data_IF_149514838768
#
_entry.id   IF_149514838768
#
_cell.length_a   1.000
_cell.length_b   1.000
_cell.length_c   1.000
_cell.angle_alpha   90.00
_cell.angle_beta   90.00
_cell.angle_gamma   90.00
#
_symmetry.space_group_name_H-M   'P 1'
#
loop_
_entity.id
_entity.type
_entity.pdbx_description
1 polymer ?
#
# COMPACT_ATOMS: atom_id res chain seq x y z
N UNK A 1 27.26 2.43 -4.99
CA UNK A 1 27.66 2.66 -3.90
C UNK A 1 27.21 1.07 -2.29
N UNK A 2 28.13 1.08 -2.05
CA UNK A 2 28.13 -0.51 -0.94
C UNK A 2 27.16 -0.04 -0.09
N UNK A 3 25.82 -0.67 0.51
CA UNK A 3 25.04 -0.73 1.52
C UNK A 3 24.83 -2.18 1.84
N UNK A 4 24.75 -2.27 3.51
CA UNK A 4 24.04 -3.41 4.56
C UNK A 4 22.73 -3.12 3.91
N UNK A 5 22.78 -4.62 3.82
CA UNK A 5 21.04 -5.10 3.04
C UNK A 5 20.98 -6.45 4.94
N UNK A 6 19.54 -5.89 5.63
CA UNK A 6 19.03 -6.74 7.02
C UNK A 6 17.72 -7.33 6.03
N UNK A 7 17.43 -8.55 6.41
CA UNK A 7 15.93 -9.22 6.13
C UNK A 7 14.96 -7.96 6.86
N UNK A 8 13.85 -7.85 6.87
CA UNK A 8 13.05 -7.19 7.58
C UNK A 8 11.54 -8.63 7.39
N UNK A 9 11.69 -8.41 8.91
CA UNK A 9 10.68 -9.79 8.99
C UNK A 9 9.10 -9.66 9.23
N UNK A 10 8.20 -10.25 8.46
CA UNK A 10 8.31 -11.65 7.52
C UNK A 10 8.85 -11.39 6.49
N UNK A 11 9.12 -10.33 5.86
CA UNK A 11 9.37 -10.16 4.31
C UNK A 11 9.88 -8.73 4.02
N UNK A 12 10.77 -8.11 3.37
CA UNK A 12 11.69 -7.12 2.75
C UNK A 12 12.87 -7.40 2.71
N UNK A 13 13.62 -5.77 2.68
CA UNK A 13 14.72 -5.43 2.75
C UNK A 13 15.37 -4.20 3.08
N UNK A 14 16.19 -4.24 4.34
CA UNK A 14 16.47 -2.80 5.32
C UNK A 14 17.97 -3.00 4.27
N UNK A 15 17.90 -1.11 3.69
CA UNK A 15 19.46 -1.46 3.26
C UNK A 15 19.56 0.41 4.36
N UNK A 16 20.96 -0.04 4.35
CA UNK A 16 21.53 1.31 5.22
C UNK A 16 23.12 1.26 4.94
N UNK A 17 23.22 3.25 4.47
CA UNK A 17 24.31 3.37 4.28
C UNK A 17 25.79 3.04 5.09
N UNK A 18 26.77 2.59 4.44
CA UNK A 18 27.89 2.14 5.18
C UNK A 18 28.35 3.44 5.57
N UNK A 19 28.26 4.48 4.88
CA UNK A 19 28.86 5.60 5.66
C UNK A 19 27.44 6.71 5.62
N UNK A 20 27.80 7.68 6.46
CA UNK A 20 26.54 8.36 6.92
C UNK A 20 26.47 9.46 6.75
N UNK A 21 27.00 9.98 5.52
CA UNK A 21 27.16 10.91 4.07
C UNK A 21 26.07 10.23 3.35
N UNK A 22 26.56 9.30 2.82
CA UNK A 22 25.81 8.85 1.36
C UNK A 22 24.42 8.56 1.05
N UNK A 23 24.54 9.40 -0.08
CA UNK A 23 22.89 9.86 -0.38
C UNK A 23 22.11 8.72 -1.38
N UNK A 24 20.79 9.18 -1.10
CA UNK A 24 20.06 8.23 -1.55
C UNK A 24 19.75 8.36 -3.24
N UNK A 25 20.25 9.27 -3.94
CA UNK A 25 20.05 9.71 -5.17
C UNK A 25 21.34 9.08 -6.25
N UNK A 26 22.47 8.22 -5.34
CA UNK A 26 23.74 7.41 -5.79
C UNK A 26 23.58 6.13 -5.86
N UNK A 27 22.09 5.46 -4.84
CA UNK A 27 21.91 4.51 -5.54
C UNK A 27 21.54 4.14 -6.73
N UNK A 28 22.00 2.67 -7.30
CA UNK A 28 21.52 2.30 -8.64
C UNK A 28 19.62 1.62 -8.49
N UNK A 29 19.40 2.84 -9.36
CA UNK A 29 17.56 2.45 -9.33
C UNK A 29 17.30 1.13 -9.98
N UNK A 30 18.17 0.71 -10.82
CA UNK A 30 17.72 -0.85 -11.62
C UNK A 30 17.22 -1.71 -10.32
N UNK A 31 18.91 -1.87 -9.97
CA UNK A 31 18.93 -2.85 -9.00
C UNK A 31 18.25 -2.38 -7.53
N UNK A 32 17.36 -1.70 -6.88
CA UNK A 32 16.46 -1.27 -6.21
C UNK A 32 15.21 -1.86 -6.62
N UNK A 33 14.89 -1.58 -8.00
CA UNK A 33 13.68 -2.53 -8.22
C UNK A 33 13.92 -3.61 -8.73
N UNK A 34 14.58 -4.50 -8.95
CA UNK A 34 14.77 -5.58 -8.56
C UNK A 34 14.67 -6.24 -7.55
N UNK A 35 15.29 -5.77 -6.50
CA UNK A 35 15.29 -5.88 -5.07
C UNK A 35 13.65 -5.99 -4.64
N UNK A 36 12.94 -5.01 -4.75
CA UNK A 36 11.60 -4.65 -4.33
C UNK A 36 10.87 -5.60 -4.79
N UNK A 37 10.57 -6.07 -6.67
CA UNK A 37 10.00 -7.28 -7.44
C UNK A 37 10.40 -8.58 -6.38
N UNK A 38 11.37 -8.30 -6.23
CA UNK A 38 12.07 -9.87 -5.52
C UNK A 38 11.26 -9.98 -3.88
N UNK A 39 11.77 -8.62 -2.89
CA UNK A 39 11.67 -9.56 -1.81
C UNK A 39 10.30 -8.03 -1.25
N UNK A 40 9.69 -7.64 -2.18
CA UNK A 40 8.35 -7.13 -2.40
C UNK A 40 8.11 -5.53 -1.55
N UNK A 41 9.25 -5.15 -0.68
CA UNK A 41 9.73 -3.97 0.10
C UNK A 41 10.81 -3.58 0.38
N UNK A 42 11.12 -2.86 0.05
CA UNK A 42 12.50 -2.14 0.66
C UNK A 42 12.08 -0.79 1.98
N UNK A 43 13.30 -0.57 2.85
CA UNK A 43 13.49 0.42 3.85
C UNK A 43 14.64 1.10 3.46
N UNK A 44 14.54 1.96 3.15
CA UNK A 44 15.84 3.05 2.60
C UNK A 44 16.15 3.94 3.97
N UNK A 45 16.95 3.46 4.83
CA UNK A 45 17.41 3.89 6.31
C UNK A 45 18.69 4.89 6.49
N UNK A 46 18.57 5.66 7.13
CA UNK A 46 19.80 6.74 7.00
C UNK A 46 20.69 7.07 6.17
N UNK A 47 20.03 7.19 5.06
CA UNK A 47 20.85 7.90 3.84
C UNK A 47 20.65 9.64 3.62
N UNK A 48 21.11 10.16 3.52
CA UNK A 48 21.05 11.38 3.06
C UNK A 48 19.47 11.45 1.91
N UNK A 49 18.20 11.85 2.73
CA UNK A 49 17.25 12.14 2.02
C UNK A 49 16.98 13.30 1.59
N UNK A 50 15.28 13.67 1.04
CA UNK A 50 14.63 14.81 0.26
C UNK A 50 14.42 15.93 1.42
N UNK A 51 14.86 16.98 1.10
CA UNK A 51 14.27 18.11 1.91
C UNK A 51 13.26 18.60 1.57
N UNK A 52 12.41 18.42 0.50
CA UNK A 52 11.30 19.23 0.03
C UNK A 52 10.27 18.24 -0.44
N UNK A 53 8.81 17.96 -1.04
CA UNK A 53 7.76 17.30 -1.62
C UNK A 53 8.72 17.44 -3.48
N UNK A 54 9.34 18.81 -3.48
CA UNK A 54 10.13 18.67 -5.37
C UNK A 54 10.72 17.61 -5.20
N UNK A 55 12.31 17.99 -4.19
CA UNK A 55 13.05 16.82 -4.43
C UNK A 55 12.47 15.04 -4.63
N UNK A 56 12.15 14.73 -3.39
CA UNK A 56 11.02 13.72 -3.73
C UNK A 56 10.65 13.40 -4.97
N UNK A 57 9.36 14.15 -5.66
CA UNK A 57 8.97 13.49 -6.94
C UNK A 57 10.03 13.12 -7.78
N UNK A 58 11.39 14.61 -8.32
CA UNK A 58 12.57 14.29 -8.66
C UNK A 58 13.21 12.90 -8.49
N UNK A 59 13.24 12.63 -7.42
CA UNK A 59 13.93 11.21 -7.21
C UNK A 59 12.82 10.01 -7.59
N UNK A 60 11.29 10.27 -7.17
CA UNK A 60 10.65 9.20 -7.43
C UNK A 60 10.37 9.48 -9.25
N UNK A 61 10.57 10.42 -9.79
CA UNK A 61 10.87 10.43 -11.94
C UNK A 61 12.28 9.69 -12.27
N UNK A 62 12.55 9.18 -11.29
CA UNK A 62 14.33 8.43 -11.61
C UNK A 62 13.54 6.93 -11.60
N UNK A 63 12.55 6.11 -11.47
CA UNK A 63 11.75 5.21 -11.34
C UNK A 63 10.99 4.73 -11.92
N UNK A 64 10.48 5.99 -13.00
CA UNK A 64 9.29 5.91 -13.57
C UNK A 64 8.33 7.27 -13.65
N UNK A 65 7.13 6.95 -14.46
CA UNK A 65 6.43 8.05 -14.86
C UNK A 65 5.04 8.24 -13.65
N UNK A 66 5.16 9.72 -12.52
CA UNK A 66 4.48 9.48 -11.88
C UNK A 66 3.26 9.56 -11.88
N UNK A 67 2.11 8.57 -11.54
CA UNK A 67 0.54 9.27 -11.85
C UNK A 67 0.33 10.38 -11.02
N UNK A 68 -0.30 11.18 -11.90
CA UNK A 68 -0.56 12.56 -11.15
C UNK A 68 -2.03 12.60 -11.20
N UNK A 69 -2.18 13.22 -9.91
CA UNK A 69 -3.50 13.28 -8.63
C UNK A 69 -4.21 14.78 -9.07
N UNK A 70 -5.11 15.30 -8.94
CA UNK A 70 -5.49 16.77 -8.61
C UNK A 70 -4.93 17.83 -7.87
N UNK A 71 -4.53 16.74 -6.86
CA UNK A 71 -3.45 17.52 -5.96
C UNK A 71 -1.66 17.55 -6.30
N UNK A 72 -1.78 17.05 -7.07
CA UNK A 72 -0.10 16.53 -7.72
C UNK A 72 0.62 15.72 -7.81
N UNK A 73 1.66 15.85 -7.69
CA UNK A 73 2.48 14.59 -7.08
C UNK A 73 2.53 13.83 -5.95
N UNK A 74 2.65 14.62 -5.54
CA UNK A 74 3.20 13.77 -4.00
C UNK A 74 1.95 14.09 -2.66
N UNK A 75 1.37 13.47 -2.47
CA UNK A 75 0.33 12.94 -1.41
C UNK A 75 0.82 13.36 -0.35
N UNK A 76 0.82 14.56 0.62
CA UNK A 76 1.10 15.09 1.97
C UNK A 76 0.14 14.36 2.58
N UNK A 77 0.52 13.35 3.88
CA UNK A 77 0.11 11.86 4.97
C UNK A 77 -0.04 13.01 6.17
N UNK A 78 -0.76 13.85 6.26
CA UNK A 78 -0.43 14.22 7.64
C UNK A 78 -2.05 14.60 8.23
N UNK A 79 -2.39 14.27 9.46
CA UNK A 79 -3.63 13.97 9.85
C UNK A 79 -4.32 15.61 10.11
N UNK A 80 -5.28 15.64 9.92
CA UNK A 80 -6.13 16.50 9.82
C UNK A 80 -7.26 16.51 11.01
N UNK A 81 -7.40 17.64 11.40
CA UNK A 81 -8.48 18.21 12.66
C UNK A 81 -10.16 17.46 12.34
N UNK A 82 -10.20 17.95 11.04
CA UNK A 82 -11.49 17.97 10.14
C UNK A 82 -11.31 17.58 9.08
N UNK A 83 -11.66 15.60 8.93
CA UNK A 83 -10.46 15.58 7.85
C UNK A 83 -12.00 15.09 6.60
N UNK A 84 -12.10 14.89 5.13
CA UNK A 84 -13.04 15.21 4.49
C UNK A 84 -12.55 13.88 3.91
N UNK A 85 -11.87 13.07 4.03
CA UNK A 85 -11.45 12.03 3.98
C UNK A 85 -10.80 10.75 5.11
N UNK A 86 -11.32 9.50 5.10
CA UNK A 86 -10.52 8.85 6.12
C UNK A 86 -8.86 8.40 6.02
N UNK A 87 -8.42 8.82 5.31
CA UNK A 87 -7.17 8.35 4.81
C UNK A 87 -5.79 9.68 6.01
N UNK A 88 -7.01 11.11 6.16
CA UNK A 88 -6.51 11.79 7.08
C UNK A 88 -6.94 11.91 8.57
N UNK A 89 -7.56 11.77 8.77
CA UNK A 89 -8.46 10.75 10.06
C UNK A 89 -7.57 10.23 10.95
N UNK A 90 -7.73 9.91 12.19
CA UNK A 90 -7.05 9.29 13.47
C UNK A 90 -7.42 7.91 13.45
N UNK A 91 -8.17 7.28 12.48
CA UNK A 91 -8.61 5.88 12.42
C UNK A 91 -7.70 5.02 12.11
N UNK A 92 -7.94 3.66 12.15
CA UNK A 92 -7.40 2.79 10.92
C UNK A 92 -7.56 2.79 9.66
N UNK A 93 -6.64 2.78 8.43
CA UNK A 93 -6.82 2.63 7.40
C UNK A 93 -6.84 1.02 6.90
N UNK A 94 -7.98 0.75 6.34
CA UNK A 94 -7.92 -1.10 5.74
C UNK A 94 -7.33 -1.21 4.96
N UNK A 95 -7.09 -2.31 5.05
CA UNK A 95 -5.96 -3.48 3.25
C UNK A 95 -6.77 -3.10 2.49
N UNK A 96 -5.52 -2.34 1.51
CA UNK A 96 -6.14 -1.64 -0.22
C UNK A 96 -5.20 -1.94 -0.84
N UNK A 97 -5.31 -1.81 -1.88
CA UNK A 97 -4.58 -1.86 -2.96
C UNK A 97 -4.41 -0.33 -4.09
N UNK A 98 -3.77 0.72 -3.89
CA UNK A 98 -3.79 1.69 -4.65
C UNK A 98 -3.58 1.62 -6.58
N UNK A 99 -4.46 2.68 -6.48
CA UNK A 99 -5.05 2.26 -8.17
C UNK A 99 -6.11 1.94 -8.84
N UNK A 100 -7.15 1.33 -7.73
CA UNK A 100 -8.55 0.58 -8.15
C UNK A 100 -9.11 1.82 -8.44
N UNK A 101 -9.24 2.76 -8.20
CA UNK A 101 -10.25 3.60 -8.97
C UNK A 101 -9.30 4.59 -10.62
N UNK A 102 -8.23 4.11 -10.77
CA UNK A 102 -7.82 4.77 -11.79
C UNK A 102 -7.30 3.96 -13.32
N UNK A 103 -7.24 4.67 -14.15
CA UNK A 103 -7.01 3.71 -15.39
C UNK A 103 -5.80 2.59 -15.98
N UNK A 104 -4.65 3.44 -14.67
CA UNK A 104 -3.58 2.79 -14.36
C UNK A 104 -3.35 2.27 -12.98
N UNK A 105 -2.56 1.39 -12.77
CA UNK A 105 -2.25 0.85 -11.45
C UNK A 105 -1.01 0.99 -11.44
N UNK A 106 -0.35 1.83 -10.40
CA UNK A 106 0.64 2.26 -9.80
C UNK A 106 1.81 0.52 -9.75
N UNK A 107 2.97 0.68 -10.15
CA UNK A 107 3.76 -0.36 -9.83
C UNK A 107 4.66 -0.18 -8.11
N UNK A 108 4.59 0.57 -8.08
CA UNK A 108 5.57 1.36 -6.95
C UNK A 108 4.32 1.92 -6.25
N UNK A 109 4.83 1.81 -4.91
CA UNK A 109 4.12 3.02 -3.90
C UNK A 109 5.73 3.55 -3.12
N UNK A 110 5.87 5.04 -2.95
CA UNK A 110 6.78 5.24 -2.67
C UNK A 110 6.87 6.23 -1.22
N UNK A 111 6.95 6.17 0.10
CA UNK A 111 6.88 7.19 0.99
C UNK A 111 7.88 7.36 1.60
N UNK A 112 7.82 8.58 1.96
CA UNK A 112 9.26 9.40 2.83
C UNK A 112 8.70 9.35 4.07
N UNK A 113 9.82 9.61 5.25
CA UNK A 113 9.43 9.72 6.11
C UNK A 113 9.89 11.17 6.49
N UNK A 114 9.32 12.84 6.52
CA UNK A 114 9.15 13.95 6.99
C UNK A 114 9.48 13.99 8.15
N UNK A 115 8.35 13.43 9.09
CA UNK A 115 8.25 13.27 10.71
C UNK A 115 7.75 11.74 11.09
N UNK A 116 8.45 11.36 11.85
CA UNK A 116 7.89 10.12 12.41
C UNK A 116 6.86 10.21 14.02
N UNK A 117 5.27 9.55 13.77
CA UNK A 117 4.96 9.42 15.04
C UNK A 117 5.62 8.89 16.37
N UNK A 118 5.19 9.37 17.30
CA UNK A 118 6.32 9.29 18.59
C UNK A 118 5.86 7.64 19.00
N UNK A 119 7.06 6.89 19.75
CA UNK A 119 6.55 5.91 19.92
C UNK A 119 5.54 5.49 20.56
N UNK A 120 4.98 4.22 20.09
CA UNK A 120 3.74 3.76 20.97
C UNK A 120 2.75 4.71 20.52
N UNK A 121 2.48 5.43 19.88
CA UNK A 121 1.30 6.42 20.05
C UNK A 121 0.59 5.73 18.00
N UNK A 122 1.07 4.64 17.73
CA UNK A 122 0.46 3.70 16.83
C UNK A 122 0.70 4.55 15.33
N UNK A 123 -0.39 4.38 14.15
CA UNK A 123 0.10 5.13 13.25
C UNK A 123 1.20 4.45 11.97
N UNK A 124 1.60 2.98 12.69
CA UNK A 124 2.49 2.65 11.65
C UNK A 124 2.05 2.30 10.31
N UNK A 125 2.38 2.61 8.88
CA UNK A 125 1.93 1.96 8.09
C UNK A 125 2.40 0.38 7.56
N UNK A 126 0.94 -0.38 7.64
CA UNK A 126 0.61 -1.83 7.53
C UNK A 126 1.16 -2.17 6.11
N UNK A 127 1.58 -3.71 5.88
CA UNK A 127 1.59 -4.06 4.72
C UNK A 127 1.48 -5.42 4.65
N UNK A 128 0.81 -6.47 3.86
CA UNK A 128 0.31 -7.44 3.44
C UNK A 128 0.76 -8.07 2.33
N UNK A 129 1.75 -9.42 2.59
CA UNK A 129 2.51 -9.74 1.02
C UNK A 129 1.28 -11.09 0.95
N UNK A 130 0.39 -10.55 -0.50
CA UNK A 130 -0.96 -11.70 -0.81
C UNK A 130 -0.17 -12.30 -1.54
N UNK A 131 1.25 -12.64 -1.76
CA UNK A 131 2.04 -13.74 -2.48
C UNK A 131 2.05 -14.75 -1.19
N UNK A 132 2.63 -14.63 -0.20
CA UNK A 132 2.72 -15.34 1.01
C UNK A 132 1.54 -15.92 1.53
N UNK A 133 0.46 -14.66 1.28
CA UNK A 133 -1.25 -15.21 1.77
C UNK A 133 -1.54 -16.37 1.20
N UNK A 134 -1.52 -16.53 -0.34
CA UNK A 134 -1.98 -17.09 -0.86
C UNK A 134 -1.23 -18.82 -0.44
N UNK A 135 0.34 -18.47 -0.27
CA UNK A 135 0.77 -19.70 -0.02
C UNK A 135 0.62 -20.53 0.60
N UNK A 136 0.34 -20.05 1.70
CA UNK A 136 -0.45 -20.48 3.30
C UNK A 136 -1.52 -20.60 3.50
N UNK A 137 -2.50 -20.18 2.78
CA UNK A 137 -4.01 -20.61 2.53
C UNK A 137 -3.93 -21.82 2.65
N UNK A 138 -5.01 -22.25 2.65
CA UNK A 138 -5.41 -23.82 3.13
C UNK A 138 -6.37 -24.13 1.05
N UNK A 139 -6.33 -25.61 1.08
CA UNK A 139 -7.10 -25.45 -0.66
C UNK A 139 -8.59 -24.87 -0.60
N UNK A 140 -9.17 -25.20 0.75
CA UNK A 140 -10.68 -24.44 0.82
C UNK A 140 -10.64 -22.76 0.86
N UNK A 141 -9.87 -22.27 1.83
CA UNK A 141 -9.61 -20.75 1.48
C UNK A 141 -9.59 -20.20 0.16
N UNK A 142 -8.65 -21.11 -0.87
CA UNK A 142 -8.23 -20.51 -2.04
C UNK A 142 -9.22 -20.86 -2.66
N UNK A 143 -9.99 -22.03 -2.91
CA UNK A 143 -11.52 -22.41 -3.76
C UNK A 143 -12.14 -21.51 -3.38
N UNK A 144 -12.96 -20.97 -2.20
CA UNK A 144 -13.58 -19.90 -1.91
C UNK A 144 -13.09 -18.51 -2.51
N UNK A 145 -11.89 -18.02 -1.98
CA UNK A 145 -11.62 -17.01 -2.92
C UNK A 145 -11.64 -16.59 -4.40
N UNK A 146 -11.28 -17.60 -4.70
CA UNK A 146 -11.64 -17.53 -6.62
C UNK A 146 -12.95 -17.31 -7.10
N UNK A 147 -13.66 -17.88 -6.59
CA UNK A 147 -15.02 -17.17 -6.63
C UNK A 147 -15.34 -16.33 -6.66
N UNK A 148 -14.71 -15.32 -5.74
CA UNK A 148 -15.02 -13.53 -5.31
C UNK A 148 -14.86 -13.05 -6.82
N UNK A 149 -15.40 -11.75 -6.77
CA UNK A 149 -15.24 -10.72 -7.30
C UNK A 149 -15.46 -9.70 -6.01
N UNK A 150 -14.74 -8.42 -6.58
CA UNK A 150 -15.18 -7.35 -5.32
C UNK A 150 -15.57 -6.21 -6.44
N UNK A 151 -16.50 -5.25 -5.98
CA UNK A 151 -17.14 -4.17 -6.62
C UNK A 151 -16.63 -2.83 -5.62
N UNK A 152 -15.91 -2.17 -6.24
CA UNK A 152 -15.62 -1.20 -5.52
C UNK A 152 -15.76 0.03 -6.03
N UNK A 153 -16.75 1.09 -5.15
CA UNK A 153 -16.87 2.74 -5.68
C UNK A 153 -16.61 3.45 -4.68
N UNK A 154 -16.03 4.49 -5.46
CA UNK A 154 -15.48 5.80 -4.68
C UNK A 154 -16.11 6.77 -5.36
N UNK A 155 -16.48 7.65 -4.64
CA UNK A 155 -16.74 9.29 -5.20
C UNK A 155 -16.08 10.16 -3.91
N UNK A 156 -15.14 10.96 -5.06
CA UNK A 156 -14.53 12.07 -4.20
C UNK A 156 -15.17 12.99 -5.02
N UNK A 157 -14.67 14.20 -4.79
CA UNK A 157 -15.14 16.16 -5.53
C UNK A 157 -14.44 15.96 -7.14
N UNK A 158 -13.27 14.93 -7.07
CA UNK A 158 -12.50 15.36 -8.20
C UNK A 158 -12.96 13.62 -9.25
N UNK A 159 -13.02 12.98 -8.55
CA UNK A 159 -14.08 11.83 -9.63
C UNK A 159 -15.04 11.00 -9.21
N UNK A 160 -15.77 10.14 -9.87
CA UNK A 160 -16.54 8.59 -9.37
C UNK A 160 -16.14 7.46 -10.44
N UNK A 161 -15.75 6.98 -9.55
CA UNK A 161 -14.97 5.64 -10.09
C UNK A 161 -15.64 4.44 -9.53
N UNK A 162 -15.67 3.29 -10.83
CA UNK A 162 -16.59 1.80 -10.05
C UNK A 162 -15.10 0.84 -10.91
N UNK A 163 -14.89 0.20 -10.10
CA UNK A 163 -13.98 -1.13 -10.54
C UNK A 163 -14.81 -2.38 -10.00
N UNK A 164 -14.72 -3.54 -10.46
CA UNK A 164 -15.05 -4.48 -10.75
C UNK A 164 -13.64 -5.47 -10.83
N UNK A 165 -13.32 -6.28 -10.23
CA UNK A 165 -12.05 -7.31 -9.61
C UNK A 165 -12.11 -8.27 -9.23
N UNK A 166 -11.83 -9.36 -9.72
CA UNK A 166 -11.93 -10.88 -8.94
C UNK A 166 -10.54 -10.30 -7.80
N UNK A 167 -11.14 -11.35 -6.85
CA UNK A 167 -10.09 -11.13 -5.57
C UNK A 167 -9.02 -12.19 -5.39
N UNK A 168 -8.93 -12.84 -6.32
CA UNK A 168 -7.44 -13.66 -6.91
C UNK A 168 -7.33 -13.57 -8.52
N UNK A 169 -6.40 -12.43 -8.78
CA UNK A 169 -5.74 -11.92 -10.09
C UNK A 169 -4.54 -12.39 -10.29
N UNK A 170 -4.23 -12.64 -11.45
CA UNK A 170 -2.85 -12.64 -11.81
C UNK A 170 -2.03 -11.66 -12.08
N UNK A 171 -0.76 -11.94 -11.88
CA UNK A 171 0.27 -10.70 -11.80
C UNK A 171 -0.22 -10.16 -13.44
N UNK A 172 0.23 -9.60 -14.15
CA UNK A 172 0.38 -9.15 -15.42
C UNK A 172 1.82 -9.54 -16.11
N UNK A 173 2.40 -9.59 -15.32
CA UNK A 173 3.77 -9.72 -15.88
C UNK A 173 4.44 -10.73 -15.57
N UNK A 174 4.28 -11.30 -13.65
CA UNK A 174 5.17 -12.72 -13.32
C UNK A 174 4.77 -13.11 -13.20
N UNK A 175 3.22 -13.63 -13.88
CA UNK A 175 2.94 -14.94 -13.81
C UNK A 175 2.05 -15.99 -12.64
N UNK A 176 2.20 -15.40 -11.63
CA UNK A 176 1.92 -15.77 -10.53
C UNK A 176 0.39 -15.00 -9.77
N UNK A 177 -0.51 -15.44 -9.00
CA UNK A 177 -1.34 -14.98 -8.67
C UNK A 177 -0.90 -14.15 -6.89
N UNK A 178 -2.19 -13.00 -6.98
CA UNK A 178 -2.24 -11.67 -6.00
C UNK A 178 -3.62 -11.95 -5.52
N UNK A 179 -3.95 -11.74 -4.13
CA UNK A 179 -4.84 -10.52 -3.69
C UNK A 179 -5.55 -9.54 -3.83
N UNK A 180 -6.25 -9.25 -4.83
CA UNK A 180 -7.39 -7.79 -5.11
C UNK A 180 -8.22 -7.65 -4.23
N UNK A 181 -7.85 -7.07 -2.93
CA UNK A 181 -8.72 -6.59 -1.97
C UNK A 181 -8.72 -5.37 -1.11
N UNK A 182 -10.40 -4.52 -1.22
CA UNK A 182 -10.28 -3.79 -0.03
C UNK A 182 -11.33 -3.98 0.81
N UNK A 183 -10.27 -4.14 1.75
CA UNK A 183 -11.13 -4.75 2.99
C UNK A 183 -12.57 -3.81 3.65
N UNK A 184 -13.49 -4.21 4.00
CA UNK A 184 -14.28 -3.16 4.79
C UNK A 184 -14.37 -3.12 5.84
N UNK A 185 -14.30 -1.68 5.89
CA UNK A 185 -14.19 -0.77 7.46
C UNK A 185 -15.04 -1.57 8.34
N UNK A 186 -14.54 -1.77 9.62
CA UNK A 186 -15.09 -2.45 10.85
C UNK A 186 -15.16 -1.24 11.91
N UNK A 187 -16.54 -1.32 12.19
CA UNK A 187 -17.02 -0.36 13.05
C UNK A 187 -16.37 -0.57 14.45
N UNK A 188 -16.61 -1.94 14.84
CA UNK A 188 -16.69 -2.65 16.32
C UNK A 188 -16.06 -1.63 16.77
N UNK A 189 -14.90 -0.56 17.24
CA UNK A 189 -15.15 0.43 18.61
C UNK A 189 -15.72 1.91 18.42
N UNK A 190 -16.86 1.60 17.61
CA UNK A 190 -17.54 2.86 17.47
C UNK A 190 -16.82 4.30 16.86
N UNK A 191 -15.87 3.99 16.16
CA UNK A 191 -15.62 4.87 15.00
C UNK A 191 -16.33 4.93 14.01
N UNK A 192 -16.63 6.26 13.33
CA UNK A 192 -17.41 5.99 12.52
C UNK A 192 -16.05 6.65 11.15
N UNK A 193 -16.34 5.67 10.24
CA UNK A 193 -15.32 6.49 8.80
C UNK A 193 -15.76 7.47 8.08
N UNK A 194 -15.16 8.26 7.85
CA UNK A 194 -15.45 9.43 7.08
C UNK A 194 -15.08 9.44 5.58
N UNK A 195 -15.67 9.63 4.48
CA UNK A 195 -16.07 8.89 3.67
C UNK A 195 -15.35 7.28 2.80
N UNK A 196 -16.44 6.79 3.36
CA UNK A 196 -15.50 5.08 3.19
C UNK A 196 -15.86 4.84 1.85
N UNK A 197 -15.13 4.27 1.47
CA UNK A 197 -15.35 3.31 -0.08
C UNK A 197 -16.86 2.85 -0.11
N UNK A 198 -18.03 2.49 -1.18
CA UNK A 198 -18.86 1.44 -0.95
C UNK A 198 -18.29 0.06 -1.95
N UNK A 199 -18.54 -0.94 -0.97
CA UNK A 199 -18.11 -1.92 -1.37
C UNK A 199 -18.74 -2.93 -0.86
N UNK A 200 -19.06 -4.18 -2.61
CA UNK A 200 -19.87 -5.92 -2.46
C UNK A 200 -18.94 -6.60 -2.56
N UNK A 201 -19.58 -7.51 -2.69
CA UNK A 201 -19.00 -8.93 -2.97
C UNK A 201 -19.83 -9.81 -3.61
N UNK A 202 -19.35 -10.76 -4.54
CA UNK A 202 -20.25 -11.87 -5.70
C UNK A 202 -19.23 -12.74 -5.97
N UNK A 203 -20.57 -13.66 -6.33
CA UNK A 203 -19.87 -15.23 -6.97
C UNK A 203 -19.67 -16.07 -5.96
N UNK A 204 -20.20 -15.99 -4.47
CA UNK A 204 -20.75 -16.72 -3.41
C UNK A 204 -22.09 -15.98 -2.98
N UNK A 205 -22.44 -17.17 -2.20
CA UNK A 205 -23.88 -17.19 -1.29
C UNK A 205 -23.85 -16.17 -0.12
N UNK A 206 -24.43 -15.46 0.06
CA UNK A 206 -24.67 -14.32 1.64
C UNK A 206 -24.37 -15.26 2.73
N UNK A 207 -24.84 -16.33 2.97
CA UNK A 207 -23.84 -17.16 4.08
C UNK A 207 -22.36 -17.65 4.23
N UNK A 208 -21.88 -17.52 2.94
CA UNK A 208 -20.30 -17.89 2.94
C UNK A 208 -19.50 -16.58 3.06
N UNK A 209 -20.45 -15.41 2.72
CA UNK A 209 -19.61 -13.85 2.82
C UNK A 209 -19.14 -13.58 4.28
N UNK A 210 -19.36 -14.11 5.24
CA UNK A 210 -18.63 -13.63 6.72
C UNK A 210 -17.95 -14.86 6.64
N UNK A 211 -17.66 -16.22 6.24
CA UNK A 211 -16.42 -17.41 6.14
C UNK A 211 -15.33 -16.63 4.91
N UNK A 212 -15.50 -15.92 4.02
CA UNK A 212 -14.72 -15.46 3.17
C UNK A 212 -14.10 -13.98 4.01
N UNK A 213 -14.49 -13.39 4.58
CA UNK A 213 -14.32 -12.16 4.97
C UNK A 213 -13.18 -12.46 6.47
N UNK A 214 -13.56 -13.38 6.76
CA UNK A 214 -12.82 -14.26 7.83
C UNK A 214 -11.72 -14.44 8.03
N UNK A 215 -11.48 -15.98 6.71
CA UNK A 215 -10.17 -16.69 6.22
C UNK A 215 -9.22 -15.61 5.38
N UNK A 216 -10.27 -14.93 4.76
CA UNK A 216 -9.00 -13.81 3.90
C UNK A 216 -8.36 -12.87 4.63
N UNK A 217 -9.18 -12.58 5.93
CA UNK A 217 -8.16 -11.51 6.92
C UNK A 217 -7.57 -12.63 7.80
N UNK A 218 -7.33 -13.22 8.42
CA UNK A 218 -6.55 -14.37 9.28
C UNK A 218 -6.06 -14.38 8.39
N UNK A 219 -5.70 -14.76 6.89
CA UNK A 219 -4.61 -15.20 5.85
C UNK A 219 -3.58 -13.56 5.43
N UNK A 220 -4.27 -12.63 5.39
CA UNK A 220 -3.52 -11.22 5.34
C UNK A 220 -2.95 -11.03 6.50
N UNK A 221 -3.65 -10.74 7.86
CA UNK A 221 -3.13 -10.34 9.22
C UNK A 221 -2.11 -11.75 9.79
N UNK A 222 -1.74 -12.75 9.36
CA UNK A 222 -1.59 -13.96 9.46
C UNK A 222 -0.06 -13.19 9.64
N UNK A 223 1.21 -13.71 10.75
CA UNK A 223 2.66 -13.07 11.61
C UNK A 223 3.52 -13.31 10.28
N UNK A 224 3.87 -14.51 8.90
CA UNK A 224 4.02 -14.49 8.24
C UNK A 224 4.16 -13.76 7.00
N UNK A 225 2.69 -13.36 6.78
CA UNK A 225 1.97 -12.10 5.78
C UNK A 225 2.08 -11.15 6.35
N UNK A 226 2.28 -10.38 7.31
CA UNK A 226 1.67 -9.04 7.76
C UNK A 226 2.98 -8.30 8.68
N UNK A 227 3.30 -7.12 7.99
CA UNK A 227 4.15 -6.12 7.88
C UNK A 227 3.69 -5.09 9.04
N UNK A 228 3.90 -4.54 9.86
CA UNK A 228 3.88 -3.08 10.18
C UNK A 228 4.98 -2.26 10.71
N UNK A 229 5.39 -1.07 9.57
CA UNK A 229 6.31 -0.21 9.50
C UNK A 229 6.55 0.98 10.69
N UNK A 230 7.68 0.46 11.23
CA UNK A 230 7.88 1.78 12.30
C UNK A 230 8.94 2.82 12.05
N UNK A 231 8.36 3.86 11.65
CA UNK A 231 8.97 5.06 10.89
C UNK A 231 9.48 5.85 11.62
N UNK A 232 10.68 6.09 11.13
CA UNK A 232 11.90 7.15 11.39
C UNK A 232 12.35 8.26 10.44
N UNK A 233 12.25 9.11 11.08
CA UNK A 233 12.53 10.51 9.89
C UNK A 233 13.58 10.11 9.13
N UNK A 234 13.42 10.35 8.12
CA UNK A 234 14.32 10.12 6.88
C UNK A 234 14.05 8.71 5.99
N UNK A 235 12.91 7.63 6.58
CA UNK A 235 12.88 6.39 6.32
C UNK A 235 12.35 7.03 4.53
N UNK A 236 12.62 6.33 3.65
CA UNK A 236 11.95 6.16 2.46
C UNK A 236 12.07 4.48 2.46
N UNK A 237 10.19 4.30 2.26
CA UNK A 237 9.55 2.91 1.83
C UNK A 237 9.49 2.77 0.59
N UNK A 238 9.94 2.08 -0.18
CA UNK A 238 9.15 1.57 -1.50
C UNK A 238 8.50 -0.23 -1.75
N UNK A 239 7.42 0.02 -1.72
CA UNK A 239 6.72 -1.12 -1.67
C UNK A 239 5.90 -1.66 -3.02
N UNK A 240 6.03 -2.60 -3.50
CA UNK A 240 5.27 -3.45 -4.56
C UNK A 240 3.83 -3.42 -4.92
N UNK A 241 3.29 -2.00 -5.00
CA UNK A 241 1.77 -2.02 -5.01
C UNK A 241 1.18 -3.45 -5.45
N UNK A 242 1.34 -3.90 -6.54
CA UNK A 242 0.92 -5.53 -7.21
C UNK A 242 0.66 -6.59 -5.88
N UNK A 243 2.07 -6.38 -5.26
CA UNK A 243 1.88 -7.93 -4.52
C UNK A 243 1.65 -7.46 -3.25
N UNK A 244 1.60 -6.09 -2.62
CA UNK A 244 1.39 -5.72 -1.18
C UNK A 244 -0.70 -5.00 -1.61
N UNK A 245 -1.05 -5.58 -0.22
CA UNK A 245 -1.87 -4.84 -0.18
C UNK A 245 -0.97 -3.93 1.01
N UNK A 246 -1.83 -3.09 1.53
CA UNK A 246 -1.38 -1.78 2.27
C UNK A 246 -2.34 -1.25 3.03
N UNK A 247 -2.30 -0.66 4.56
CA UNK A 247 -3.42 0.21 5.19
C UNK A 247 -2.17 1.00 6.22
N UNK A 248 -2.73 1.40 6.95
CA UNK A 248 -2.64 2.03 8.33
C UNK A 248 -2.86 1.51 9.70
N UNK A 249 -2.48 1.18 10.80
CA UNK A 249 -2.73 1.49 12.45
C UNK A 249 -3.67 2.80 12.59
N UNK A 250 -4.54 2.80 13.57
CA UNK A 250 -5.34 3.67 14.31
C UNK A 250 -4.20 4.51 14.95
N UNK A 251 -4.10 5.62 15.35
CA UNK A 251 -3.34 7.00 16.34
C UNK A 251 -4.30 6.14 17.90
N UNK A 252 -3.18 6.19 18.48
CA UNK A 252 -3.68 6.11 20.01
C UNK A 252 -4.02 7.40 20.18
N UNK A 253 -3.27 8.32 19.81
CA UNK A 253 -2.94 9.50 20.96
C UNK A 253 -2.96 10.52 19.13
N UNK A 254 -3.50 11.56 19.08
CA UNK A 254 -2.40 12.22 18.28
C UNK A 254 -1.46 12.51 18.20
N UNK A 255 -0.37 12.14 16.84
CA UNK A 255 0.95 12.71 17.06
C UNK A 255 1.33 13.22 15.61
N UNK A 256 2.90 13.94 15.57
CA UNK A 256 2.62 14.61 14.39
C UNK A 256 3.36 13.78 13.51
N UNK A 257 2.55 12.84 13.01
CA UNK A 257 3.26 11.93 11.56
C UNK A 257 2.88 12.69 10.43
N UNK A 258 3.96 13.02 9.68
CA UNK A 258 3.86 13.59 8.16
C UNK A 258 4.84 12.71 7.41
N UNK A 259 3.86 12.08 6.73
CA UNK A 259 4.38 11.50 5.30
C UNK A 259 4.22 12.11 4.02
N UNK A 260 5.22 12.02 2.65
CA UNK A 260 4.97 11.86 1.51
C UNK A 260 4.39 10.47 0.75
N UNK A 261 4.17 10.72 0.13
CA UNK A 261 3.65 9.57 -0.95
C UNK A 261 3.27 9.78 -2.06
N UNK A 262 3.91 9.44 -3.40
CA UNK A 262 4.62 9.27 -4.64
C UNK A 262 3.90 7.92 -5.10
N UNK A 263 3.74 7.72 -6.13
CA UNK A 263 3.04 6.55 -7.05
C UNK A 263 3.56 6.70 -8.10
N UNK A 264 3.93 5.65 -8.81
CA UNK A 264 5.26 5.09 -9.71
C UNK A 264 4.72 4.10 -10.60
N UNK A 265 4.86 4.37 -11.59
CA UNK A 265 4.00 3.60 -12.66
C UNK A 265 4.91 2.78 -13.25
N UNK A 266 4.56 1.41 -13.67
CA UNK A 266 5.41 0.80 -14.71
C UNK A 266 5.77 1.22 -15.95
N UNK A 267 6.97 0.25 -16.60
CA UNK A 267 7.15 0.69 -18.00
C UNK A 267 6.74 -1.07 -19.08
N UNK A 268 6.02 -1.18 -19.87
CA UNK A 268 4.77 -0.38 -19.46
C UNK A 268 4.13 0.06 -18.50
N UNK A 269 2.99 0.84 -18.37
CA UNK A 269 2.04 0.86 -16.98
C UNK A 269 1.28 -0.23 -17.22
N UNK A 270 0.46 -1.05 -15.86
CA UNK A 270 -0.51 -1.96 -15.59
C UNK A 270 -1.51 -1.09 -15.56
N UNK A 271 -2.77 -1.43 -16.90
CA UNK A 271 -3.80 -1.02 -17.05
C UNK A 271 -4.94 -1.78 -15.98
N UNK A 272 -5.79 -1.17 -15.68
CA UNK A 272 -7.05 -1.42 -14.86
C UNK A 272 -7.84 -2.21 -15.29
N UNK A 273 -8.10 -3.42 -15.51
CA UNK A 273 -9.07 -3.92 -16.82
C UNK A 273 -10.29 -4.14 -15.76
N UNK A 274 -10.38 -3.96 -14.68
CA UNK A 274 -11.70 -4.15 -13.43
C UNK A 274 -12.24 -2.69 -14.16
N UNK A 275 -11.94 -1.45 -14.48
CA UNK A 275 -12.12 -0.02 -13.94
C UNK A 275 -13.64 -0.04 -15.30
N UNK A 276 -14.81 0.21 -14.68
CA UNK A 276 -15.49 0.37 -15.27
C UNK A 276 -16.14 1.27 -15.68
N UNK A 277 -16.14 2.88 -14.64
CA UNK A 277 -16.59 3.76 -14.88
C UNK A 277 -15.29 4.98 -14.33
N UNK A 278 -14.97 5.83 -14.81
CA UNK A 278 -13.96 7.21 -14.18
C UNK A 278 -14.62 8.21 -14.53
N UNK A 279 -14.87 9.26 -14.07
CA UNK A 279 -15.54 10.32 -14.07
C UNK A 279 -14.97 11.74 -14.06
#
# INVERSE_FOLDING_TARGET
MEHEATPVQPFGLLLEPKQSLDNLYDLDIDHLRELVRREHLIVLRGFHTFQDAESFANYCERWGRISIWPFGKVLELIEQENPEDHIFDNNYVPLHWDGMYRPEIPEFQMFHCVRAPLAQHGGRTTFSNTVIALREASAHDRSLWHKVTGHYQRKMEFYDSKTVSPVIASHPDRGFSVIRYNEPPSEKNGRRFVNPPVLSFSGIEVDELEEFHSSLRNALYAPASFYAHEWRVGDVVIADNYTLLHGREAFVTRSPRHLRRVHVLGNPPYVNPGLVSHQ
#
